data_IF_219930848850
#
_entry.id   IF_219930848850
#
_cell.length_a   1.000
_cell.length_b   1.000
_cell.length_c   1.000
_cell.angle_alpha   90.00
_cell.angle_beta   90.00
_cell.angle_gamma   90.00
#
_symmetry.space_group_name_H-M   'P 1'
#
loop_
_entity.id
_entity.type
_entity.pdbx_description
1 polymer ?
#
# COMPACT_ATOMS: atom_id res chain seq x y z
N UNK A 1 -19.45 -14.51 29.40
CA UNK A 1 -18.09 -14.36 30.07
C UNK A 1 -17.25 -13.43 29.73
N UNK A 2 -17.39 -12.50 30.52
CA UNK A 2 -16.65 -10.98 29.82
C UNK A 2 -15.09 -11.11 30.05
N UNK A 3 -14.53 -11.57 28.67
CA UNK A 3 -13.05 -11.35 28.76
C UNK A 3 -12.77 -10.09 28.89
N UNK A 4 -11.83 -9.63 29.43
CA UNK A 4 -11.22 -8.22 29.91
C UNK A 4 -9.76 -8.51 28.72
N UNK A 5 -9.99 -6.87 28.25
CA UNK A 5 -8.76 -6.63 27.93
C UNK A 5 -7.45 -7.08 28.71
N UNK A 6 -6.38 -7.19 27.70
CA UNK A 6 -4.77 -6.98 27.75
C UNK A 6 -4.26 -5.74 28.49
N UNK A 7 -3.54 -6.17 29.21
CA UNK A 7 -2.76 -4.46 29.19
C UNK A 7 -1.76 -4.62 28.18
N UNK A 8 -0.91 -6.02 27.75
CA UNK A 8 -0.32 -5.65 26.77
C UNK A 8 -1.08 -6.26 25.53
N UNK A 9 -0.14 -6.18 24.51
CA UNK A 9 -0.65 -6.66 22.84
C UNK A 9 0.43 -7.96 22.93
N UNK A 10 -0.68 -8.80 21.79
CA UNK A 10 0.13 -9.99 21.85
C UNK A 10 0.39 -9.98 20.70
N UNK A 11 0.77 -10.72 19.61
CA UNK A 11 1.22 -10.77 17.98
C UNK A 11 0.37 -12.20 17.49
N UNK A 12 -0.47 -11.93 16.44
CA UNK A 12 -1.49 -13.07 15.91
C UNK A 12 -1.26 -13.07 14.41
N UNK A 13 -0.53 -13.92 13.95
CA UNK A 13 -0.79 -14.01 12.67
C UNK A 13 -1.59 -15.18 11.96
N UNK A 14 -2.05 -14.01 10.83
CA UNK A 14 -3.54 -14.75 10.31
C UNK A 14 -3.04 -14.92 8.92
N UNK A 15 -3.04 -16.40 8.08
CA UNK A 15 -3.16 -16.99 7.21
C UNK A 15 -4.18 -15.91 6.11
N UNK A 16 -3.39 -15.73 4.58
CA UNK A 16 -3.77 -15.28 4.17
C UNK A 16 -4.69 -15.69 3.28
N UNK A 17 -5.84 -15.94 2.44
CA UNK A 17 -6.18 -16.54 1.54
C UNK A 17 -5.86 -16.67 0.27
N UNK A 18 -5.00 -18.16 -0.06
CA UNK A 18 -4.22 -18.03 -1.61
C UNK A 18 -4.89 -17.77 -2.95
N UNK A 19 -6.16 -17.23 -3.09
CA UNK A 19 -7.00 -16.76 -4.10
C UNK A 19 -6.78 -14.85 -3.58
N UNK A 20 -6.04 -14.81 -2.55
CA UNK A 20 -5.80 -12.82 -2.84
C UNK A 20 -5.33 -12.79 -3.84
N UNK A 21 -5.77 -11.56 -4.86
CA UNK A 21 -4.60 -10.61 -5.57
C UNK A 21 -4.54 -9.48 -5.37
N UNK A 22 -3.90 -8.85 -5.29
CA UNK A 22 -4.07 -7.24 -5.01
C UNK A 22 -4.48 -6.41 -6.36
N UNK A 23 -5.06 -5.47 -6.02
CA UNK A 23 -5.47 -4.66 -7.12
C UNK A 23 -4.49 -4.01 -8.21
N UNK A 24 -4.11 -4.10 -9.27
CA UNK A 24 -2.97 -3.74 -9.90
C UNK A 24 -3.52 -2.86 -11.48
N UNK A 25 -2.71 -2.10 -11.84
CA UNK A 25 -2.78 -0.91 -12.84
C UNK A 25 -1.47 -0.45 -13.18
N UNK A 26 -1.62 -0.18 -14.86
CA UNK A 26 -0.40 0.07 -15.25
C UNK A 26 -0.16 1.99 -15.29
N UNK A 27 1.01 2.34 -14.87
CA UNK A 27 0.47 4.06 -15.31
C UNK A 27 1.53 4.31 -16.33
N UNK A 28 1.45 5.36 -17.12
CA UNK A 28 2.00 6.07 -18.17
C UNK A 28 2.49 7.38 -17.25
N UNK A 29 3.84 7.93 -17.73
CA UNK A 29 4.28 9.08 -17.74
C UNK A 29 5.03 10.06 -18.52
N UNK A 30 4.09 10.96 -19.44
CA UNK A 30 5.01 11.42 -20.34
C UNK A 30 6.26 11.82 -20.49
N UNK A 31 7.44 11.75 -21.12
CA UNK A 31 8.67 11.74 -21.15
C UNK A 31 8.81 13.16 -21.31
N UNK A 32 7.99 14.23 -21.74
CA UNK A 32 8.06 15.75 -22.05
C UNK A 32 8.05 16.65 -20.36
N UNK A 33 9.02 16.77 -20.00
CA UNK A 33 8.93 17.26 -18.65
C UNK A 33 10.06 16.91 -17.86
N UNK A 34 11.07 17.93 -17.05
CA UNK A 34 11.95 17.53 -16.07
C UNK A 34 11.47 16.77 -14.89
N UNK A 35 11.90 15.64 -14.47
CA UNK A 35 11.46 15.25 -13.39
C UNK A 35 10.19 14.92 -13.24
N UNK A 36 9.54 14.45 -14.18
CA UNK A 36 7.68 13.46 -14.55
C UNK A 36 7.70 12.71 -13.24
N UNK A 37 6.40 12.74 -12.67
CA UNK A 37 6.23 12.11 -11.56
C UNK A 37 5.03 12.10 -11.37
N UNK A 38 3.72 10.97 -11.04
CA UNK A 38 2.59 10.79 -10.46
C UNK A 38 2.36 10.70 -8.56
N UNK A 39 1.40 10.86 -8.73
CA UNK A 39 0.83 10.42 -7.21
C UNK A 39 -0.15 9.57 -6.89
N UNK A 40 0.02 8.55 -5.73
CA UNK A 40 -1.07 7.90 -5.79
C UNK A 40 -1.64 7.96 -4.03
N UNK A 41 -2.90 7.62 -3.75
CA UNK A 41 -3.63 8.58 -2.39
C UNK A 41 -4.46 7.04 -1.91
N UNK A 42 -3.86 6.76 -0.67
CA UNK A 42 -4.85 6.09 0.11
C UNK A 42 -4.95 6.86 1.50
N UNK A 43 -6.37 6.53 1.98
CA UNK A 43 -7.24 7.00 3.52
C UNK A 43 -6.87 5.55 4.03
N UNK A 44 -6.65 5.46 5.32
CA UNK A 44 -6.08 5.00 5.92
C UNK A 44 -7.44 5.37 7.74
N UNK A 45 -7.97 4.58 7.79
CA UNK A 45 -8.90 4.79 9.07
C UNK A 45 -8.65 4.73 10.84
N UNK A 46 -7.74 3.62 10.99
CA UNK A 46 -6.94 3.54 12.22
C UNK A 46 -5.84 2.47 12.15
N UNK A 47 -5.23 2.77 13.24
CA UNK A 47 -4.21 1.34 13.60
C UNK A 47 -4.06 0.13 12.89
N UNK A 48 -5.10 -0.60 13.35
CA UNK A 48 -5.72 -1.90 12.72
C UNK A 48 -5.73 -2.52 11.18
N UNK A 49 -5.59 -0.94 10.20
CA UNK A 49 -5.47 -1.51 8.92
C UNK A 49 -3.98 -0.96 8.33
N UNK A 50 -3.68 -1.36 7.44
CA UNK A 50 -2.79 -0.95 6.33
C UNK A 50 -2.93 -1.61 4.66
N UNK A 51 -1.98 0.12 3.76
CA UNK A 51 -1.82 -0.73 2.47
C UNK A 51 -0.36 -1.03 2.05
N UNK A 52 -0.56 -2.58 1.23
CA UNK A 52 0.42 -3.03 0.75
C UNK A 52 0.52 -2.21 -1.03
N UNK A 53 1.80 -1.70 -0.76
CA UNK A 53 2.23 -1.16 -2.58
C UNK A 53 2.88 -1.34 -2.92
N UNK A 54 3.00 -1.70 -4.33
CA UNK A 54 3.61 -2.24 -5.01
C UNK A 54 4.22 -1.91 -6.34
N UNK A 55 5.36 -1.00 -6.43
CA UNK A 55 5.62 -0.49 -7.71
C UNK A 55 6.84 -1.75 -8.50
N UNK A 56 6.30 -2.03 -9.85
CA UNK A 56 7.19 -2.67 -10.64
C UNK A 56 7.32 -2.20 -11.69
N UNK A 57 8.89 -1.48 -12.22
CA UNK A 57 8.74 -1.09 -13.51
C UNK A 57 8.99 -1.69 -14.83
N UNK A 58 8.28 -1.07 -15.96
CA UNK A 58 8.37 -1.81 -16.94
C UNK A 58 9.23 -1.52 -17.81
N UNK A 59 9.88 -0.26 -17.94
CA UNK A 59 10.92 0.50 -19.40
C UNK A 59 12.45 -0.08 -17.98
N UNK A 60 13.14 -0.73 -19.36
CA UNK A 60 14.39 -1.10 -18.87
C UNK A 60 15.40 0.10 -19.06
N UNK A 61 16.20 -0.19 -17.94
CA UNK A 61 17.50 1.47 -17.66
C UNK A 61 17.14 2.57 -17.37
N UNK A 62 16.16 2.62 -16.74
CA UNK A 62 15.40 3.86 -15.97
C UNK A 62 14.75 3.41 -14.09
N UNK A 63 16.08 4.81 -13.66
CA UNK A 63 15.09 5.19 -12.18
C UNK A 63 13.96 5.16 -12.00
N UNK A 64 13.21 4.55 -11.13
CA UNK A 64 12.00 5.25 -10.34
C UNK A 64 12.40 5.46 -9.09
N UNK A 65 11.96 6.67 -8.64
CA UNK A 65 12.43 6.90 -7.02
C UNK A 65 10.50 6.76 -6.52
N UNK A 66 10.59 6.22 -5.28
CA UNK A 66 9.14 5.69 -4.84
C UNK A 66 9.04 6.70 -3.21
N UNK A 67 8.67 7.54 -2.84
CA UNK A 67 8.15 8.16 -2.11
C UNK A 67 6.91 8.09 -1.57
N UNK A 68 7.62 7.95 -0.02
CA UNK A 68 6.08 8.05 0.88
C UNK A 68 5.32 9.41 2.07
N UNK A 69 4.23 9.67 1.78
CA UNK A 69 3.99 10.41 3.01
C UNK A 69 2.71 10.57 3.41
N UNK A 70 2.72 10.58 5.02
CA UNK A 70 1.33 11.15 5.47
C UNK A 70 1.07 12.19 5.42
N UNK A 71 -0.12 13.05 4.63
CA UNK A 71 -0.82 14.04 5.18
C UNK A 71 -0.45 15.44 4.15
N UNK A 72 0.46 14.71 3.71
CA UNK A 72 0.99 15.73 2.24
C UNK A 72 1.33 15.04 0.97
N UNK A 73 1.38 15.60 0.14
CA UNK A 73 2.50 14.93 -1.01
C UNK A 73 3.75 15.19 -0.73
N UNK A 74 4.55 14.28 -1.21
CA UNK A 74 6.11 14.36 -0.97
C UNK A 74 6.67 14.89 -1.60
N UNK A 75 7.98 15.65 -1.18
CA UNK A 75 9.00 16.45 -2.24
C UNK A 75 10.37 16.06 -2.50
N UNK A 76 11.03 16.26 -2.33
CA UNK A 76 12.66 16.01 -2.84
C UNK A 76 13.14 16.12 -1.48
N UNK A 77 13.09 16.33 -0.26
CA UNK A 77 13.32 16.42 0.86
C UNK A 77 12.46 16.46 2.34
N UNK A 78 11.39 16.01 1.80
CA UNK A 78 9.83 16.05 2.47
C UNK A 78 9.19 14.75 2.60
N UNK A 79 9.93 13.80 2.86
CA UNK A 79 9.01 12.19 2.42
C UNK A 79 9.32 11.60 4.03
N UNK A 80 8.05 10.46 4.29
CA UNK A 80 8.96 9.17 5.38
C UNK A 80 9.62 8.35 5.25
N UNK A 81 9.39 8.06 3.86
CA UNK A 81 9.91 6.84 3.01
C UNK A 81 10.36 7.09 2.23
N UNK A 82 11.73 6.85 1.59
CA UNK A 82 11.47 6.59 0.07
C UNK A 82 12.71 5.21 -0.42
N UNK A 83 12.70 5.05 -1.46
CA UNK A 83 13.27 3.78 -2.04
C UNK A 83 12.93 4.24 -3.81
N UNK A 84 14.37 3.37 -5.09
CA UNK A 84 14.35 3.09 -6.10
C UNK A 84 14.49 1.77 -5.99
N UNK A 85 13.60 1.69 -7.86
CA UNK A 85 13.19 0.42 -8.42
C UNK A 85 14.03 0.88 -9.63
N UNK A 86 14.17 -0.29 -10.24
CA UNK A 86 14.54 -0.17 -12.30
C UNK A 86 14.56 -1.37 -12.30
N UNK A 87 14.74 -1.45 -14.09
CA UNK A 87 14.74 -2.99 -14.34
C UNK A 87 16.31 -2.47 -15.45
N UNK A 88 17.51 -3.68 -14.66
CA UNK A 88 18.59 -3.66 -15.83
C UNK A 88 18.15 -4.65 -17.22
N UNK A 89 18.97 -3.84 -18.22
CA UNK A 89 18.94 -4.26 -19.32
C UNK A 89 19.47 -6.23 -18.79
N UNK A 90 18.97 -6.96 -19.86
CA UNK A 90 19.30 -8.66 -19.88
C UNK A 90 21.06 -8.78 -19.67
N UNK A 91 21.99 -8.03 -20.57
CA UNK A 91 23.29 -8.10 -19.99
C UNK A 91 23.88 -7.32 -19.10
N UNK A 92 23.24 -6.29 -18.61
CA UNK A 92 23.62 -6.12 -17.02
C UNK A 92 23.21 -6.66 -15.64
N UNK A 93 22.02 -7.48 -16.21
CA UNK A 93 21.62 -8.57 -15.09
C UNK A 93 22.56 -9.86 -14.51
N UNK A 94 22.45 -10.08 -15.91
CA UNK A 94 23.58 -11.42 -15.82
C UNK A 94 24.82 -11.24 -15.59
N UNK A 95 25.11 -9.91 -15.96
CA UNK A 95 26.81 -9.77 -15.73
C UNK A 95 26.96 -9.73 -13.75
N UNK A 96 25.57 -8.90 -13.73
CA UNK A 96 25.78 -8.45 -12.03
C UNK A 96 25.35 -10.13 -11.43
N UNK A 97 24.88 -10.68 -11.43
CA UNK A 97 24.55 -12.22 -11.32
C UNK A 97 25.46 -12.74 -11.04
N UNK A 98 26.68 -12.95 -12.57
CA UNK A 98 27.77 -13.36 -12.44
C UNK A 98 28.85 -12.66 -11.47
N UNK A 99 28.73 -11.85 -10.84
CA UNK A 99 29.91 -10.87 -10.08
C UNK A 99 29.80 -11.44 -8.89
N UNK A 100 28.40 -11.67 -8.65
CA UNK A 100 27.94 -12.64 -6.96
C UNK A 100 27.83 -11.29 -6.05
N UNK A 101 26.50 -9.94 -6.92
CA UNK A 101 26.15 -8.71 -6.54
C UNK A 101 24.73 -8.88 -6.14
N UNK A 102 24.69 -9.53 -5.12
CA UNK A 102 22.88 -10.28 -4.39
C UNK A 102 22.24 -8.93 -4.08
N UNK A 103 22.68 -7.48 -4.50
CA UNK A 103 21.45 -6.56 -4.16
C UNK A 103 20.56 -6.41 -4.75
N UNK A 104 20.77 -7.01 -6.18
CA UNK A 104 19.99 -6.29 -7.44
C UNK A 104 19.06 -6.98 -7.48
N UNK A 105 18.45 -7.41 -7.17
CA UNK A 105 16.83 -8.40 -6.70
C UNK A 105 15.66 -8.03 -6.21
N UNK A 106 16.24 -6.99 -5.29
CA UNK A 106 15.92 -6.07 -4.33
C UNK A 106 15.52 -4.77 -4.81
N UNK A 107 15.59 -4.71 -6.13
CA UNK A 107 15.71 -3.58 -6.23
C UNK A 107 14.79 -3.75 -8.18
N UNK A 108 14.39 -4.86 -8.11
CA UNK A 108 13.49 -4.84 -9.40
C UNK A 108 12.23 -4.14 -9.15
N UNK A 109 11.36 -4.10 -7.77
CA UNK A 109 9.93 -3.59 -7.47
C UNK A 109 10.64 -2.48 -6.28
N UNK A 110 9.74 -1.65 -6.14
CA UNK A 110 9.88 -1.47 -4.93
C UNK A 110 8.68 -1.91 -3.96
N UNK A 111 8.34 -2.06 -2.80
CA UNK A 111 7.43 -2.26 -1.91
C UNK A 111 6.98 -1.78 -0.46
N UNK A 112 6.09 -0.99 -0.63
CA UNK A 112 6.35 -0.12 1.03
C UNK A 112 4.62 -0.75 1.47
N UNK A 113 4.93 -1.30 2.88
CA UNK A 113 3.58 -0.69 3.87
C UNK A 113 3.45 0.43 4.71
N UNK A 114 1.89 0.61 4.23
CA UNK A 114 1.84 1.99 4.39
C UNK A 114 0.64 1.80 6.03
N UNK A 115 1.11 1.51 7.01
CA UNK A 115 1.03 1.47 8.23
C UNK A 115 -0.78 2.30 8.86
N UNK A 116 -1.47 2.05 9.28
CA UNK A 116 -2.70 3.03 9.92
C UNK A 116 -2.27 3.87 11.43
N UNK A 117 -2.44 4.31 11.27
CA UNK A 117 -2.15 5.85 12.70
C UNK A 117 -3.66 5.49 13.67
N UNK A 118 -3.50 5.90 14.66
CA UNK A 118 -4.55 6.24 15.59
C UNK A 118 -5.86 7.57 14.83
N UNK A 119 -5.37 8.11 14.60
CA UNK A 119 -5.92 9.33 14.03
C UNK A 119 -6.03 9.23 12.30
N UNK A 120 -7.37 9.30 11.83
CA UNK A 120 -7.52 9.14 10.02
C UNK A 120 -6.64 9.65 9.61
N UNK A 121 -5.96 8.96 8.70
CA UNK A 121 -5.48 9.93 7.71
C UNK A 121 -5.11 9.57 6.11
N UNK A 122 -4.43 10.88 5.37
CA UNK A 122 -4.07 10.82 4.11
C UNK A 122 -2.96 10.34 3.81
N UNK A 123 -2.64 9.23 3.10
CA UNK A 123 -1.12 9.27 2.67
C UNK A 123 -0.91 9.35 1.23
N UNK A 124 0.39 9.89 0.84
CA UNK A 124 0.72 10.20 -0.45
C UNK A 124 1.74 9.43 -0.96
N UNK A 125 2.06 8.57 -2.00
CA UNK A 125 2.93 7.70 -2.84
C UNK A 125 2.86 8.41 -3.88
N UNK A 126 4.26 9.08 -4.12
CA UNK A 126 5.51 9.66 -5.40
C UNK A 126 6.07 8.68 -6.31
N UNK A 127 5.86 8.60 -7.39
CA UNK A 127 6.75 7.63 -8.26
C UNK A 127 6.82 8.67 -9.24
N UNK A 128 8.68 8.72 -9.38
CA UNK A 128 9.28 9.91 -9.94
C UNK A 128 10.47 9.33 -10.59
N UNK A 129 10.41 9.78 -12.18
CA UNK A 129 11.09 9.14 -13.13
C UNK A 129 12.75 10.03 -12.68
N UNK A 130 13.62 9.31 -12.26
CA UNK A 130 15.34 10.27 -12.33
C UNK A 130 15.92 9.99 -13.64
N UNK A 131 15.79 9.26 -14.22
CA UNK A 131 16.45 8.96 -15.39
C UNK A 131 17.37 7.60 -15.80
N UNK A 132 17.87 7.68 -16.66
CA UNK A 132 18.93 6.36 -16.96
C UNK A 132 19.53 5.49 -15.98
N UNK A 133 19.68 4.55 -15.64
CA UNK A 133 20.36 3.62 -14.93
C UNK A 133 22.35 3.73 -15.42
N UNK A 134 22.85 4.17 -14.41
CA UNK A 134 24.44 4.26 -14.77
C UNK A 134 25.07 3.78 -14.12
N UNK A 135 24.81 2.37 -13.39
CA UNK A 135 25.51 1.31 -12.78
C UNK A 135 25.99 0.53 -13.42
N UNK A 136 25.45 0.58 -14.90
CA UNK A 136 26.42 -0.59 -16.50
C UNK A 136 27.83 -0.17 -16.89
N UNK A 137 28.10 1.41 -16.60
CA UNK A 137 29.12 1.85 -17.23
C UNK A 137 29.17 2.18 -18.77
N UNK A 138 27.57 2.17 -19.17
CA UNK A 138 27.59 2.71 -20.51
C UNK A 138 27.99 3.91 -20.72
N UNK A 139 29.32 4.00 -21.03
CA UNK A 139 29.51 5.76 -21.45
C UNK A 139 29.33 5.74 -22.65
N UNK A 140 28.16 6.59 -23.11
CA UNK A 140 28.23 7.00 -24.82
C UNK A 140 27.99 5.63 -25.86
N UNK A 141 26.98 5.17 -25.79
CA UNK A 141 26.43 5.29 -26.90
C UNK A 141 24.52 5.77 -26.65
N UNK A 142 24.66 7.22 -27.32
CA UNK A 142 23.63 7.58 -27.51
C UNK A 142 23.27 6.55 -28.93
N UNK A 143 22.61 5.42 -28.48
CA UNK A 143 21.79 5.10 -29.24
C UNK A 143 20.16 5.92 -29.46
N UNK A 144 20.05 6.66 -30.83
CA UNK A 144 18.87 7.28 -30.81
C UNK A 144 17.80 6.36 -31.37
N UNK A 145 17.48 5.37 -30.76
CA UNK A 145 16.18 4.27 -30.81
C UNK A 145 14.99 4.49 -30.13
N UNK A 146 15.50 4.82 -28.37
CA UNK A 146 15.10 4.56 -27.85
C UNK A 146 14.77 6.03 -26.98
N UNK A 147 14.29 7.25 -27.36
CA UNK A 147 13.17 7.88 -26.10
C UNK A 147 12.42 7.34 -25.87
N UNK A 148 11.45 7.21 -24.89
CA UNK A 148 10.41 6.56 -24.53
C UNK A 148 9.39 7.77 -24.24
N UNK A 149 8.80 8.02 -25.50
CA UNK A 149 7.72 8.96 -25.40
C UNK A 149 6.84 8.51 -24.21
N UNK A 150 6.83 7.70 -23.16
CA UNK A 150 6.36 7.60 -22.14
C UNK A 150 7.10 6.46 -21.09
N UNK A 151 7.43 6.64 -19.75
CA UNK A 151 7.84 6.09 -19.05
C UNK A 151 6.57 5.43 -18.40
N UNK A 152 6.56 4.20 -18.09
CA UNK A 152 5.24 3.36 -17.75
C UNK A 152 6.03 2.71 -16.26
N UNK A 153 5.40 1.85 -15.17
CA UNK A 153 5.04 1.14 -14.30
C UNK A 153 4.01 0.79 -13.91
N UNK A 154 3.91 -0.75 -13.52
CA UNK A 154 2.63 -2.00 -12.94
C UNK A 154 2.48 -1.16 -11.64
N UNK A 155 1.71 -0.65 -10.87
CA UNK A 155 1.47 -0.09 -9.31
C UNK A 155 0.48 -1.62 -8.95
N UNK A 156 0.54 -2.47 -7.45
CA UNK A 156 -0.18 -3.08 -7.13
C UNK A 156 -0.34 -2.18 -5.69
N UNK A 157 -1.55 -2.80 -5.63
CA UNK A 157 -2.32 -2.27 -4.19
C UNK A 157 -3.27 -3.55 -2.96
N UNK A 158 -3.45 -3.49 -1.74
CA UNK A 158 -4.08 -3.92 -1.37
C UNK A 158 -4.27 -3.35 0.19
N UNK A 159 -5.55 -3.35 0.66
CA UNK A 159 -5.80 -2.91 2.34
C UNK A 159 -6.11 -4.55 2.96
N UNK A 160 -5.22 -4.28 4.16
CA UNK A 160 -5.14 -5.41 4.93
C UNK A 160 -5.80 -4.55 5.99
N UNK A 161 -6.65 -5.70 6.48
CA UNK A 161 -7.06 -5.05 8.22
C UNK A 161 -7.07 -6.17 9.38
N UNK A 162 -6.97 -5.80 10.41
CA UNK A 162 -6.83 -6.67 11.95
C UNK A 162 -8.32 -6.88 12.18
N UNK A 163 -9.20 -7.18 12.45
CA UNK A 163 -10.10 -7.83 13.43
C UNK A 163 -10.35 -8.50 14.44
N UNK A 164 -11.24 -8.40 15.48
CA UNK A 164 -11.67 -9.21 16.31
C UNK A 164 -13.00 -9.25 16.73
N UNK A 165 -13.67 -10.44 17.34
CA UNK A 165 -14.85 -10.93 17.10
C UNK A 165 -15.61 -10.19 18.90
N UNK A 166 -16.52 -8.91 18.34
CA UNK A 166 -17.13 -8.55 19.81
C UNK A 166 -18.09 -9.26 20.04
N UNK A 167 -17.94 -9.85 20.94
CA UNK A 167 -19.20 -11.08 21.64
C UNK A 167 -20.80 -9.85 21.82
N UNK A 168 -20.63 -8.87 22.07
CA UNK A 168 -21.48 -7.83 22.68
C UNK A 168 -22.31 -7.08 21.55
N UNK A 169 -21.42 -6.79 20.85
CA UNK A 169 -22.13 -6.25 19.35
C UNK A 169 -22.32 -7.28 18.66
N UNK A 170 -21.97 -8.05 18.74
CA UNK A 170 -22.16 -9.58 17.54
C UNK A 170 -21.44 -9.03 16.11
N UNK A 171 -20.33 -8.36 16.41
CA UNK A 171 -19.85 -8.03 14.67
C UNK A 171 -18.06 -7.69 15.43
N UNK A 172 -17.28 -7.72 13.95
CA UNK A 172 -16.49 -7.89 13.99
C UNK A 172 -16.08 -6.66 14.12
N UNK A 173 -14.67 -6.37 14.95
CA UNK A 173 -14.04 -4.73 15.15
C UNK A 173 -12.87 -4.75 15.20
N UNK A 174 -12.43 -3.38 15.19
CA UNK A 174 -10.90 -3.33 14.76
C UNK A 174 -10.15 -2.29 16.21
N UNK A 175 -11.16 -1.84 16.98
CA UNK A 175 -10.18 -1.35 18.15
C UNK A 175 -9.68 -1.84 19.06
N UNK A 176 -8.49 -1.76 19.76
CA UNK A 176 -7.77 -2.34 20.41
C UNK A 176 -6.79 -3.26 19.26
N UNK A 177 -6.53 -3.17 18.20
CA UNK A 177 -5.47 -3.64 17.24
C UNK A 177 -4.83 -2.66 16.05
N UNK A 178 -3.36 -3.32 15.78
CA UNK A 178 -2.72 -2.34 14.91
C UNK A 178 -1.82 -3.74 14.30
N UNK A 179 -2.56 -3.21 12.87
CA UNK A 179 -1.56 -4.51 11.87
C UNK A 179 -0.50 -3.93 11.88
N UNK A 180 0.45 -4.94 11.77
CA UNK A 180 2.19 -5.19 11.72
C UNK A 180 2.42 -4.76 10.18
N UNK A 181 4.01 -3.94 10.16
CA UNK A 181 4.18 -3.76 8.63
C UNK A 181 5.00 -5.22 8.19
N UNK A 182 4.86 -6.42 9.05
CA UNK A 182 5.22 -7.37 8.54
C UNK A 182 4.35 -7.94 7.70
N UNK A 183 3.04 -7.78 7.30
CA UNK A 183 2.06 -8.17 7.02
C UNK A 183 2.42 -7.92 5.56
N UNK A 184 1.41 -9.38 5.11
CA UNK A 184 1.61 -9.70 3.22
C UNK A 184 0.83 -9.92 2.49
N UNK A 185 0.43 -10.18 1.40
CA UNK A 185 -0.86 -10.61 0.70
C UNK A 185 -1.00 -12.20 1.30
N UNK A 186 0.09 -12.91 1.49
CA UNK A 186 -0.46 -14.40 2.06
C UNK A 186 -0.59 -14.32 3.62
N UNK A 187 -0.21 -13.32 3.79
CA UNK A 187 -0.01 -13.41 5.69
C UNK A 187 -0.72 -12.03 6.51
N UNK A 188 -1.19 -11.74 7.16
CA UNK A 188 -1.92 -10.53 7.90
C UNK A 188 -1.25 -10.65 9.78
N UNK A 189 -0.23 -9.94 10.05
CA UNK A 189 0.50 -10.11 11.50
C UNK A 189 -0.49 -8.67 12.02
N UNK A 190 -0.86 -8.97 13.33
CA UNK A 190 -1.83 -7.96 14.41
C UNK A 190 -1.55 -8.13 15.59
N UNK A 191 -1.38 -6.98 16.22
CA UNK A 191 -0.84 -6.60 17.69
C UNK A 191 -1.85 -6.23 18.51
N UNK A 192 -2.47 -7.34 18.83
CA UNK A 192 -4.02 -7.09 19.40
C UNK A 192 -4.00 -6.98 21.19
N UNK A 193 -4.92 -6.51 22.10
CA UNK A 193 -5.63 -6.97 23.31
C UNK A 193 -6.54 -7.57 23.75
N UNK A 194 -7.14 -8.02 22.75
CA UNK A 194 -8.64 -8.22 22.85
C UNK A 194 -8.48 -9.74 23.38
N UNK A 195 -9.19 -10.90 24.00
CA UNK A 195 -9.10 -11.96 24.64
C UNK A 195 -10.11 -13.06 23.63
N UNK A 196 -10.55 -12.73 22.69
CA UNK A 196 -11.48 -13.53 21.82
C UNK A 196 -11.15 -14.06 20.46
N UNK A 197 -11.72 -14.35 19.33
CA UNK A 197 -11.83 -14.58 18.26
C UNK A 197 -11.09 -13.35 17.38
N UNK A 198 -10.13 -13.70 16.33
CA UNK A 198 -9.53 -12.92 15.34
C UNK A 198 -9.56 -13.30 13.99
N UNK A 199 -9.67 -12.20 13.08
CA UNK A 199 -9.77 -12.62 11.57
C UNK A 199 -9.03 -11.18 10.88
N UNK A 200 -9.06 -11.19 9.72
CA UNK A 200 -8.37 -10.21 8.75
C UNK A 200 -8.90 -10.39 7.74
N UNK A 201 -9.25 -8.95 7.48
CA UNK A 201 -9.99 -8.54 5.58
C UNK A 201 -8.79 -8.25 4.76
N UNK A 202 -9.58 -8.73 3.75
CA UNK A 202 -8.70 -8.12 2.42
C UNK A 202 -9.24 -7.96 1.23
N UNK A 203 -8.72 -6.26 1.37
CA UNK A 203 -9.44 -5.66 0.23
C UNK A 203 -8.69 -5.22 -0.73
N UNK A 204 -9.42 -4.99 -1.99
CA UNK A 204 -8.95 -4.70 -2.98
C UNK A 204 -9.67 -3.16 -3.85
N UNK A 205 -9.59 -2.49 -3.03
CA UNK A 205 -10.30 -1.12 -3.85
C UNK A 205 -9.74 -0.30 -5.03
N UNK A 206 -11.16 -0.75 -5.74
CA UNK A 206 -10.98 -0.76 -7.44
C UNK A 206 -10.53 0.94 -7.67
N UNK A 207 -10.25 1.97 -7.44
CA UNK A 207 -9.69 2.51 -7.91
C UNK A 207 -8.46 3.39 -6.42
N UNK A 208 -6.92 3.28 -6.57
CA UNK A 208 -6.39 4.22 -6.59
C UNK A 208 -6.83 5.49 -7.66
N UNK A 209 -6.95 6.78 -6.83
CA UNK A 209 -7.15 8.17 -7.46
C UNK A 209 -6.17 8.60 -7.99
N UNK A 210 -5.60 8.26 -9.12
CA UNK A 210 -4.66 9.03 -10.64
C UNK A 210 -5.27 10.53 -10.41
N UNK A 211 -4.75 11.42 -9.67
CA UNK A 211 -4.70 13.07 -9.66
C UNK A 211 -3.78 13.37 -10.79
N UNK A 212 -3.26 12.93 -11.26
CA UNK A 212 -2.26 13.25 -13.05
C UNK A 212 -3.15 13.90 -13.97
N UNK A 213 -4.29 14.52 -13.35
CA UNK A 213 -5.04 15.16 -14.51
C UNK A 213 -5.09 16.51 -14.09
N UNK A 214 -5.20 17.15 -12.46
CA UNK A 214 -5.08 18.23 -12.29
C UNK A 214 -4.00 18.73 -12.31
N UNK A 215 -3.52 18.94 -13.66
CA UNK A 215 -2.67 20.15 -13.28
C UNK A 215 -3.59 21.44 -13.62
N UNK A 216 -3.14 22.21 -12.30
CA UNK A 216 -4.29 23.31 -12.05
C UNK A 216 -3.35 24.15 -12.74
N UNK A 217 -3.38 24.61 -14.35
CA UNK A 217 -2.78 25.82 -15.10
C UNK A 217 -3.32 27.02 -14.18
N UNK A 218 -3.10 27.83 -14.00
CA UNK A 218 -3.59 29.21 -13.31
C UNK A 218 -4.31 29.73 -13.89
N UNK A 219 -5.73 29.87 -14.16
CA UNK A 219 -6.70 30.55 -14.29
C UNK A 219 -7.41 30.92 -13.25
N UNK A 220 -6.86 32.36 -12.52
CA UNK A 220 -7.55 32.85 -12.39
C UNK A 220 -9.04 33.00 -11.43
N UNK A 221 -9.16 32.42 -10.18
CA UNK A 221 -10.75 31.86 -9.69
C UNK A 221 -11.01 33.32 -9.50
N UNK A 222 -12.17 33.80 -10.89
CA UNK A 222 -12.64 35.25 -10.05
C UNK A 222 -14.31 34.76 -9.59
N UNK A 223 -13.82 34.99 -8.73
CA UNK A 223 -15.52 35.02 -7.92
C UNK A 223 -16.53 35.81 -8.66
N UNK A 224 -17.35 35.10 -9.30
CA UNK A 224 -19.16 35.26 -10.06
C UNK A 224 -19.98 34.70 -8.85
N UNK A 225 -20.81 35.32 -8.32
CA UNK A 225 -21.18 34.88 -7.14
C UNK A 225 -22.80 34.46 -7.45
N UNK A 226 -23.15 34.20 -9.17
CA UNK A 226 -24.41 34.19 -9.71
C UNK A 226 -24.31 32.51 -10.23
N UNK A 227 -24.77 31.55 -9.75
CA UNK A 227 -26.08 30.67 -11.02
C UNK A 227 -25.51 29.49 -10.14
N UNK A 228 -26.23 29.09 -8.62
CA UNK A 228 -26.69 28.03 -8.63
C UNK A 228 -27.78 27.92 -7.48
N UNK A 229 -28.81 28.90 -7.74
CA UNK A 229 -30.45 28.55 -6.97
C UNK A 229 -30.69 27.16 -7.71
N UNK A 230 -31.07 25.85 -7.09
CA UNK A 230 -32.00 25.37 -7.12
C UNK A 230 -31.51 23.93 -7.56
N UNK A 231 -30.77 23.10 -6.72
CA UNK A 231 -30.35 21.62 -6.74
C UNK A 231 -30.86 21.01 -5.52
N UNK A 232 -31.55 19.99 -5.18
CA UNK A 232 -32.40 19.70 -4.11
C UNK A 232 -31.34 18.87 -3.14
N UNK A 233 -31.12 18.42 -1.99
CA UNK A 233 -30.31 18.19 -1.90
C UNK A 233 -30.84 16.53 -1.41
N UNK A 234 -30.26 15.46 -2.01
CA UNK A 234 -30.54 14.15 -1.94
C UNK A 234 -30.17 13.91 -0.73
N UNK A 235 -30.63 13.59 0.26
CA UNK A 235 -30.64 13.12 1.61
C UNK A 235 -29.82 11.66 1.58
N UNK A 236 -28.61 11.35 1.71
CA UNK A 236 -27.92 10.52 2.18
C UNK A 236 -28.37 9.38 3.23
N UNK A 237 -29.41 7.81 2.98
CA UNK A 237 -29.85 7.29 3.95
C UNK A 237 -28.69 6.54 4.66
N UNK A 238 -29.13 6.86 6.06
CA UNK A 238 -27.91 5.77 7.04
C UNK A 238 -28.63 4.41 6.83
N UNK A 239 -28.01 3.65 5.94
CA UNK A 239 -28.07 1.92 6.60
C UNK A 239 -26.58 1.68 6.28
N UNK A 240 -26.56 0.67 7.27
CA UNK A 240 -25.63 -0.77 7.57
C UNK A 240 -24.71 -1.14 6.16
N UNK A 241 -23.76 -0.53 5.63
CA UNK A 241 -23.24 -1.22 4.61
C UNK A 241 -22.92 -2.80 5.10
N UNK A 242 -23.68 -3.71 4.69
CA UNK A 242 -23.68 -5.23 5.49
C UNK A 242 -22.58 -5.82 3.39
N UNK A 243 -21.42 -5.44 3.87
CA UNK A 243 -20.62 -5.83 2.63
C UNK A 243 -20.56 -7.45 2.68
N UNK A 244 -21.00 -7.74 1.97
CA UNK A 244 -20.60 -9.62 1.55
C UNK A 244 -19.16 -9.54 0.88
N UNK A 245 -18.51 -9.13 2.02
CA UNK A 245 -17.20 -9.33 2.77
C UNK A 245 -16.54 -10.61 2.86
N UNK A 246 -15.35 -11.06 2.24
CA UNK A 246 -14.84 -12.54 2.71
C UNK A 246 -14.25 -12.22 3.34
N UNK A 247 -14.36 -11.92 5.02
CA UNK A 247 -13.45 -11.72 5.87
C UNK A 247 -12.83 -13.64 6.82
N UNK A 248 -11.75 -13.67 6.47
CA UNK A 248 -11.18 -14.81 7.36
C UNK A 248 -11.40 -15.01 8.06
N UNK A 249 -11.98 -16.02 8.63
CA UNK A 249 -11.80 -15.93 10.21
C UNK A 249 -10.87 -17.11 10.52
N UNK A 250 -9.80 -17.08 11.71
CA UNK A 250 -8.99 -17.68 12.25
C UNK A 250 -9.45 -18.04 13.59
N UNK A 251 -10.19 -19.24 14.07
CA UNK A 251 -10.41 -19.64 15.29
C UNK A 251 -8.88 -20.30 16.13
N UNK A 252 -8.20 -19.18 16.63
CA UNK A 252 -7.18 -19.33 17.57
C UNK A 252 -8.01 -19.45 18.91
N UNK A 253 -7.97 -20.93 19.29
CA UNK A 253 -8.63 -20.72 21.02
C UNK A 253 -7.33 -21.34 21.98
N UNK A 254 -6.82 -20.37 22.95
CA UNK A 254 -5.72 -20.61 23.80
C UNK A 254 -5.70 -21.85 24.53
N UNK A 255 -5.66 -23.15 24.83
CA UNK A 255 -5.78 -24.19 25.08
C UNK A 255 -5.24 -23.78 26.66
N UNK A 256 -5.83 -24.53 27.70
CA UNK A 256 -5.41 -23.90 29.27
C UNK A 256 -4.02 -24.69 29.76
N UNK A 257 -3.05 -24.35 29.20
CA UNK A 257 -1.63 -25.52 29.19
C UNK A 257 -0.44 -24.47 29.02
N UNK A 258 -0.53 -23.48 28.09
CA UNK A 258 1.07 -23.30 27.87
C UNK A 258 1.18 -22.28 28.45
N UNK A 259 2.30 -23.05 29.42
CA UNK A 259 3.32 -21.90 30.40
C UNK A 259 4.38 -21.96 29.35
N UNK A 260 5.11 -20.67 29.08
CA UNK A 260 5.89 -20.51 28.62
C UNK A 260 6.72 -20.94 27.08
N UNK A 261 7.42 -20.08 26.34
CA UNK A 261 7.90 -20.39 24.88
C UNK A 261 7.28 -20.15 23.50
N UNK A 262 7.40 -19.13 23.00
CA UNK A 262 7.90 -18.86 21.62
C UNK A 262 6.92 -19.28 20.68
N UNK A 263 6.03 -18.78 19.42
CA UNK A 263 5.17 -19.55 18.62
C UNK A 263 3.78 -20.54 19.07
N UNK A 264 2.55 -19.87 18.76
CA UNK A 264 1.19 -20.42 18.73
C UNK A 264 1.43 -20.66 16.89
N UNK A 265 0.93 -22.03 16.16
CA UNK A 265 0.77 -21.59 15.21
C UNK A 265 -0.68 -22.02 15.29
N UNK A 266 -1.22 -21.31 14.14
CA UNK A 266 -2.78 -21.50 14.16
C UNK A 266 -2.33 -22.39 12.92
N UNK A 267 -3.63 -23.79 12.91
CA UNK A 267 -3.79 -24.61 11.71
C UNK A 267 -5.19 -23.73 10.77
N UNK A 268 -5.01 -23.68 9.79
CA UNK A 268 -6.00 -23.41 8.96
C UNK A 268 -7.05 -24.92 8.86
N UNK A 269 -8.55 -24.22 8.82
CA UNK A 269 -9.47 -24.97 8.08
C UNK A 269 -9.49 -25.35 6.71
#
# INVERSE_FOLDING_TARGET
>A
MTFRNLTEDFIITIPGNPKNKPATKIITIPSAGNRSARYHFYNLTGMAEGFLVTIIPLNASVVYRVSGRRGGRPDDQNYNVSMETYLLPEQCSLTKSLTGDEGDTDKTKATMFIQGEEDPGEYYVKVQVLGPVTECGVENKSDPGDAYDFFAYEIQWARLRCLYWNETLEAWMTDGCAISNQSSINSTVCHCNHLTAFGSDFVTPPNAMDFGKFEFSDQRCGFDNRLFRGVPFLRAHNGPFTSDRGIQEGFCTRQPGDADGRTSGCRGA
#
